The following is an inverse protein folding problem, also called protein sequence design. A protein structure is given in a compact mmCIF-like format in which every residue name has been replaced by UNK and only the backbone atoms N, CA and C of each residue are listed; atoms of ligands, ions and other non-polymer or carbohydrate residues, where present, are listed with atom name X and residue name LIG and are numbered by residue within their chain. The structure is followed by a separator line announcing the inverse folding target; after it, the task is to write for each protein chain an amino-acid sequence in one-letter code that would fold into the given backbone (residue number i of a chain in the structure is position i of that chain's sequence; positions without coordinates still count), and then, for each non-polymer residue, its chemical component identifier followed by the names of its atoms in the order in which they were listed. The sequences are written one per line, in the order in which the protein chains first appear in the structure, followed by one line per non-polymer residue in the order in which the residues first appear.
data_IF_594719842978
#
_entry.id   IF_594719842978
#
_cell.length_a   1.000
_cell.length_b   1.000
_cell.length_c   1.000
_cell.angle_alpha   90.00
_cell.angle_beta   90.00
_cell.angle_gamma   90.00
#
_symmetry.space_group_name_H-M   'P 1'
#
loop_
_entity.id
_entity.type
_entity.pdbx_description
1 polymer ?
#
# COMPACT_ATOMS: atom_id res chain seq x y z
N UNK A 1 -40.40 62.93 -1.52
CA UNK A 1 -41.02 61.68 -1.43
C UNK A 1 -39.87 60.94 -2.20
N UNK A 2 -38.62 60.22 -1.82
CA UNK A 2 -37.57 59.55 -2.54
C UNK A 2 -37.83 58.19 -2.18
N UNK A 3 -37.78 57.30 -3.12
CA UNK A 3 -37.93 55.62 -3.08
C UNK A 3 -36.82 55.36 -3.18
N UNK A 4 -36.01 54.93 -2.32
CA UNK A 4 -34.45 54.64 -2.31
C UNK A 4 -35.00 52.70 -2.53
N UNK A 5 -34.14 52.68 -3.50
CA UNK A 5 -34.34 51.12 -4.16
C UNK A 5 -33.03 51.00 -3.47
N UNK A 6 -33.20 49.64 -2.84
CA UNK A 6 -31.95 49.00 -2.16
C UNK A 6 -31.33 47.66 -3.12
N UNK A 7 -30.65 48.05 -3.78
CA UNK A 7 -30.12 46.58 -4.27
C UNK A 7 -29.46 46.21 -4.17
N UNK A 8 -29.77 44.67 -3.35
CA UNK A 8 -29.25 43.72 -2.99
C UNK A 8 -28.26 42.80 -3.97
N UNK A 9 -27.34 43.41 -4.51
CA UNK A 9 -26.41 42.72 -4.99
C UNK A 9 -26.21 40.78 -4.10
N UNK A 10 -26.79 40.16 -4.70
CA UNK A 10 -26.47 38.62 -4.25
C UNK A 10 -25.48 38.68 -4.82
N UNK A 11 -23.85 38.21 -4.85
CA UNK A 11 -22.66 37.80 -5.51
C UNK A 11 -22.79 36.36 -5.72
N UNK A 12 -23.21 35.73 -6.50
CA UNK A 12 -23.64 34.27 -6.95
C UNK A 12 -22.38 33.41 -7.47
N UNK A 13 -21.05 34.08 -7.20
CA UNK A 13 -20.21 32.97 -8.01
C UNK A 13 -19.00 33.43 -7.09
N UNK A 14 -18.65 32.22 -5.78
CA UNK A 14 -17.13 31.70 -5.80
C UNK A 14 -16.65 30.41 -5.10
N UNK A 15 -17.89 30.30 -4.59
CA UNK A 15 -17.73 28.51 -3.53
C UNK A 15 -17.64 27.72 -4.27
N UNK A 16 -17.75 26.98 -5.81
CA UNK A 16 -17.57 25.85 -6.40
C UNK A 16 -15.94 26.09 -6.85
N UNK A 17 -14.92 26.88 -7.21
CA UNK A 17 -14.56 27.17 -7.92
C UNK A 17 -12.79 26.27 -6.81
N UNK A 18 -13.02 26.80 -5.64
CA UNK A 18 -11.67 26.33 -4.56
C UNK A 18 -11.33 24.87 -4.80
N UNK A 19 -13.05 24.07 -4.66
CA UNK A 19 -12.76 22.63 -4.61
C UNK A 19 -12.32 21.82 -6.01
N UNK A 20 -12.61 22.45 -7.27
CA UNK A 20 -12.49 21.84 -8.16
C UNK A 20 -10.73 21.65 -8.40
N UNK A 21 -9.73 23.05 -7.80
CA UNK A 21 -8.58 22.85 -7.72
C UNK A 21 -7.89 21.58 -6.94
N UNK A 22 -8.46 21.09 -6.04
CA UNK A 22 -8.39 19.60 -5.64
C UNK A 22 -8.44 18.26 -6.37
N UNK A 23 -9.43 18.47 -7.09
CA UNK A 23 -8.97 17.00 -8.23
C UNK A 23 -8.17 17.71 -9.47
N UNK A 24 -7.47 18.51 -9.47
CA UNK A 24 -6.34 19.16 -10.40
C UNK A 24 -5.21 17.64 -10.61
N UNK A 25 -5.12 17.55 -12.18
CA UNK A 25 -3.95 16.74 -12.80
C UNK A 25 -2.91 16.71 -12.04
N UNK A 26 -2.48 18.05 -11.69
CA UNK A 26 -1.10 18.49 -11.10
C UNK A 26 -0.65 17.72 -9.92
N UNK A 27 -1.53 17.67 -9.24
CA UNK A 27 -1.53 16.88 -7.90
C UNK A 27 -1.33 15.18 -8.41
N UNK A 28 -2.44 14.55 -9.34
CA UNK A 28 -2.57 13.59 -9.41
C UNK A 28 -0.96 12.92 -10.09
N UNK A 29 -0.07 14.11 -11.02
CA UNK A 29 1.26 13.65 -11.72
C UNK A 29 2.04 13.89 -10.23
N UNK A 30 1.99 15.04 -9.34
CA UNK A 30 3.01 15.12 -7.97
C UNK A 30 2.83 13.50 -7.41
N UNK A 31 1.99 12.78 -7.07
CA UNK A 31 1.49 11.43 -6.87
C UNK A 31 1.59 10.38 -7.42
N UNK A 32 1.65 10.10 -9.19
CA UNK A 32 2.36 9.14 -9.90
C UNK A 32 4.12 9.51 -9.54
N UNK A 33 4.53 10.71 -9.26
CA UNK A 33 6.07 10.81 -9.15
C UNK A 33 6.23 9.89 -7.66
N UNK A 34 5.44 10.44 -6.69
CA UNK A 34 5.54 9.80 -5.24
C UNK A 34 5.60 8.14 -5.24
N UNK A 35 4.72 7.85 -6.45
CA UNK A 35 4.54 6.30 -6.48
C UNK A 35 5.86 5.67 -6.95
N UNK A 36 6.07 6.29 -8.19
CA UNK A 36 7.41 5.88 -8.64
C UNK A 36 9.07 5.99 -7.75
N UNK A 37 8.89 6.84 -6.69
CA UNK A 37 10.06 7.13 -5.81
C UNK A 37 9.65 6.47 -5.09
N UNK A 38 8.81 5.98 -4.80
CA UNK A 38 8.43 5.03 -3.82
C UNK A 38 8.91 3.59 -4.15
N UNK A 39 8.58 2.94 -5.32
CA UNK A 39 9.00 2.07 -6.17
C UNK A 39 10.50 1.59 -6.25
N UNK A 40 11.18 2.81 -6.54
CA UNK A 40 12.69 2.91 -6.80
C UNK A 40 13.27 2.50 -5.84
N UNK A 41 14.38 1.61 -5.78
CA UNK A 41 15.30 1.23 -4.69
C UNK A 41 14.27 0.03 -3.35
N UNK A 42 12.90 -0.43 -3.64
CA UNK A 42 12.80 -1.56 -2.94
C UNK A 42 13.95 -2.84 -3.32
N UNK A 43 14.09 -3.06 -2.33
CA UNK A 43 15.14 -4.10 -2.17
C UNK A 43 14.81 -5.31 -2.99
N UNK A 44 15.28 -6.02 -3.55
CA UNK A 44 14.99 -7.69 -4.55
C UNK A 44 14.68 -8.35 -3.56
N UNK A 45 15.51 -8.42 -2.56
CA UNK A 45 15.25 -9.70 -1.40
C UNK A 45 14.98 -8.85 -0.02
N UNK A 46 13.98 -9.33 0.79
CA UNK A 46 13.62 -9.09 2.07
C UNK A 46 13.94 -10.54 3.04
N UNK A 47 14.03 -10.00 4.31
CA UNK A 47 14.57 -11.11 5.17
C UNK A 47 14.19 -10.69 6.76
N UNK A 48 13.24 -11.49 7.33
CA UNK A 48 13.14 -11.09 8.34
C UNK A 48 12.48 -12.26 9.41
N UNK A 49 13.26 -12.14 10.52
CA UNK A 49 13.66 -13.11 11.62
C UNK A 49 12.20 -13.00 12.20
N UNK A 50 11.58 -14.35 12.50
CA UNK A 50 10.21 -14.60 13.33
C UNK A 50 10.49 -13.77 14.70
N UNK A 51 10.57 -13.02 15.33
CA UNK A 51 10.53 -12.53 16.61
C UNK A 51 9.40 -13.79 17.33
N UNK A 52 10.14 -14.74 18.34
CA UNK A 52 9.42 -15.08 19.79
C UNK A 52 10.30 -15.23 20.54
N UNK A 53 9.28 -14.50 21.59
CA UNK A 53 9.78 -14.44 22.94
C UNK A 53 10.23 -16.09 23.43
N UNK A 54 11.79 -16.46 23.62
CA UNK A 54 11.85 -17.53 24.00
C UNK A 54 13.08 -18.26 23.28
N UNK A 55 13.45 -18.64 23.75
CA UNK A 55 14.84 -19.62 23.22
C UNK A 55 13.79 -21.15 22.47
N UNK A 56 13.43 -20.97 21.19
CA UNK A 56 12.86 -22.26 20.70
C UNK A 56 12.49 -21.71 19.26
N UNK A 57 12.25 -22.78 18.76
CA UNK A 57 11.36 -22.16 17.06
C UNK A 57 10.33 -22.06 16.65
N UNK A 58 10.12 -20.54 16.02
CA UNK A 58 9.28 -19.92 16.02
C UNK A 58 7.70 -20.44 16.14
N UNK A 59 6.37 -20.45 15.72
CA UNK A 59 5.04 -20.63 15.37
C UNK A 59 5.43 -21.53 14.26
N UNK A 60 4.82 -22.67 14.18
CA UNK A 60 4.98 -24.00 13.25
C UNK A 60 6.99 -24.33 13.36
N UNK A 61 7.47 -24.36 13.84
CA UNK A 61 8.98 -24.48 13.47
C UNK A 61 9.71 -23.65 12.80
N UNK A 62 9.18 -22.53 12.43
CA UNK A 62 10.17 -21.84 11.30
C UNK A 62 10.78 -20.58 12.01
N UNK A 63 11.64 -20.10 11.96
CA UNK A 63 12.63 -18.89 12.69
C UNK A 63 12.67 -17.97 12.12
N UNK A 64 12.29 -17.77 11.03
CA UNK A 64 12.05 -16.33 10.03
C UNK A 64 11.45 -17.06 8.86
N UNK A 65 11.93 -15.82 7.58
CA UNK A 65 11.08 -15.86 6.08
C UNK A 65 12.10 -14.81 5.25
N UNK A 66 12.05 -15.31 3.97
CA UNK A 66 12.81 -14.58 3.01
C UNK A 66 11.84 -14.22 1.35
N UNK A 67 11.58 -13.02 1.30
CA UNK A 67 10.91 -12.61 0.60
C UNK A 67 11.65 -12.21 -0.71
N UNK A 68 11.16 -12.70 -2.21
CA UNK A 68 12.11 -12.10 -3.51
C UNK A 68 11.20 -11.76 -4.17
N UNK A 69 11.27 -10.54 -5.06
CA UNK A 69 10.67 -10.59 -6.56
C UNK A 69 9.71 -9.03 -6.14
N UNK A 70 9.55 -8.46 -5.07
CA UNK A 70 9.02 -7.04 -4.43
C UNK A 70 9.43 -5.36 -4.96
N UNK A 71 10.73 -5.96 -5.52
CA UNK A 71 11.27 -4.90 -6.84
C UNK A 71 10.86 -4.97 -8.00
N UNK A 72 9.99 -5.96 -8.68
CA UNK A 72 9.63 -6.07 -9.61
C UNK A 72 8.06 -5.58 -9.90
N UNK A 73 7.39 -5.09 -8.58
CA UNK A 73 5.84 -4.32 -9.19
C UNK A 73 6.39 -2.89 -10.09
N UNK A 74 5.45 -3.01 -10.71
CA UNK A 74 4.97 -1.50 -11.47
C UNK A 74 3.60 -1.13 -11.82
N UNK A 75 3.42 0.09 -11.88
CA UNK A 75 2.33 0.78 -11.94
C UNK A 75 1.80 0.51 -13.21
N UNK A 76 0.01 0.05 -12.40
CA UNK A 76 -0.53 -0.48 -13.54
C UNK A 76 -1.65 0.22 -13.50
N UNK A 77 -2.09 0.61 -15.33
CA UNK A 77 -3.33 1.38 -15.38
C UNK A 77 -3.53 2.64 -14.94
N UNK A 78 -4.18 3.85 -14.93
CA UNK A 78 -4.36 4.88 -14.53
C UNK A 78 -5.38 5.09 -13.25
N UNK A 79 -4.40 6.31 -12.49
CA UNK A 79 -5.00 6.55 -11.12
C UNK A 79 -6.72 6.80 -10.99
N UNK A 80 -7.31 6.32 -10.37
CA UNK A 80 -8.51 6.15 -10.48
C UNK A 80 -9.24 7.16 -8.56
N UNK A 81 -9.22 8.21 -9.23
CA UNK A 81 -9.71 9.51 -7.93
C UNK A 81 -11.43 10.08 -7.69
N UNK A 82 -11.76 9.84 -6.90
CA UNK A 82 -13.06 10.37 -6.66
C UNK A 82 -13.12 11.58 -5.52
N UNK A 83 -14.09 12.52 -5.66
CA UNK A 83 -13.95 13.69 -4.99
C UNK A 83 -15.28 14.01 -4.18
N UNK A 84 -15.38 13.80 -2.76
CA UNK A 84 -16.62 13.68 -2.25
C UNK A 84 -16.50 14.20 -1.23
N UNK A 85 -17.29 15.49 -0.87
CA UNK A 85 -17.37 15.74 0.65
C UNK A 85 -15.96 16.08 1.33
N UNK A 86 -15.55 17.36 0.50
CA UNK A 86 -14.15 17.70 1.17
C UNK A 86 -13.11 16.63 0.99
N UNK A 87 -13.39 15.42 0.74
CA UNK A 87 -11.88 14.19 0.88
C UNK A 87 -12.24 14.05 -0.61
N UNK A 88 -10.62 13.59 -0.65
CA UNK A 88 -10.36 12.70 -2.14
C UNK A 88 -9.96 11.40 -1.96
N UNK A 89 -10.39 10.91 -2.42
CA UNK A 89 -10.30 9.12 -2.23
C UNK A 89 -9.33 9.10 -4.12
N UNK A 90 -8.24 8.56 -3.62
CA UNK A 90 -7.46 7.84 -4.62
C UNK A 90 -7.13 6.40 -4.42
N UNK A 91 -7.02 5.38 -5.55
CA UNK A 91 -7.15 4.07 -5.78
C UNK A 91 -5.94 4.14 -7.16
N UNK A 92 -4.79 3.23 -6.59
CA UNK A 92 -3.91 2.33 -7.87
C UNK A 92 -3.62 1.06 -7.44
N UNK A 93 -3.42 0.40 -9.17
CA UNK A 93 -3.15 -0.86 -9.10
C UNK A 93 -1.71 -0.34 -9.16
N UNK A 94 -0.23 -1.92 -8.56
CA UNK A 94 0.11 -2.22 -8.99
C UNK A 94 0.82 -3.88 -9.65
N UNK A 95 1.42 -3.88 -10.26
CA UNK A 95 1.61 -5.80 -10.36
C UNK A 95 2.93 -5.99 -10.93
N UNK A 96 3.42 -7.38 -10.31
CA UNK A 96 4.87 -8.13 -10.47
C UNK A 96 4.48 -8.03 -11.44
N UNK A 97 5.86 -7.75 -12.25
CA UNK A 97 6.22 -8.31 -13.62
C UNK A 97 6.71 -10.09 -13.32
N UNK A 98 7.55 -10.32 -12.35
CA UNK A 98 7.97 -11.42 -11.72
C UNK A 98 6.62 -12.42 -10.63
N UNK A 99 6.99 -13.63 -10.68
CA UNK A 99 6.34 -14.41 -9.52
C UNK A 99 7.16 -13.54 -7.83
N UNK A 100 6.11 -13.34 -6.99
CA UNK A 100 7.09 -13.09 -5.85
C UNK A 100 7.24 -13.89 -4.97
N UNK A 101 8.73 -14.52 -4.36
CA UNK A 101 8.82 -15.78 -3.81
C UNK A 101 8.96 -15.84 -2.09
N UNK A 102 8.29 -16.70 -1.47
CA UNK A 102 8.30 -16.58 -0.37
C UNK A 102 9.00 -18.13 0.41
N UNK A 103 10.17 -18.23 1.12
CA UNK A 103 10.71 -19.14 1.62
C UNK A 103 10.57 -19.17 3.30
N UNK A 104 10.27 -19.85 3.43
CA UNK A 104 10.10 -20.20 5.47
C UNK A 104 11.29 -20.81 5.59
N UNK A 105 11.78 -20.29 6.91
CA UNK A 105 13.52 -21.10 6.94
C UNK A 105 13.36 -21.24 8.40
N UNK A 106 14.12 -22.42 8.92
CA UNK A 106 14.45 -23.14 9.77
C UNK A 106 15.64 -23.20 9.72
N UNK A 107 16.27 -23.16 11.46
CA UNK A 107 17.63 -23.32 11.72
C UNK A 107 17.82 -24.75 11.94
N UNK A 108 19.44 -25.59 12.03
CA UNK A 108 20.14 -26.42 12.15
C UNK A 108 19.30 -27.53 10.88
N UNK A 109 18.41 -27.43 9.66
CA UNK A 109 18.43 -28.10 8.69
C UNK A 109 19.13 -26.93 7.35
N UNK A 110 19.85 -27.41 6.95
CA UNK A 110 20.41 -26.60 5.80
C UNK A 110 19.80 -26.30 4.49
N UNK A 111 18.06 -26.78 4.62
CA UNK A 111 17.41 -26.99 3.26
C UNK A 111 16.58 -25.80 3.52
N UNK A 112 15.94 -24.87 2.81
CA UNK A 112 14.66 -24.45 2.73
C UNK A 112 13.07 -25.49 2.62
N UNK A 113 12.11 -25.19 4.02
CA UNK A 113 11.48 -26.60 4.07
C UNK A 113 10.33 -25.96 3.54
N UNK A 114 9.97 -24.94 2.70
CA UNK A 114 9.03 -24.43 2.23
C UNK A 114 9.22 -23.57 1.10
N UNK A 115 9.06 -23.60 0.08
CA UNK A 115 8.90 -22.31 -1.45
C UNK A 115 7.55 -22.23 -1.75
N UNK A 116 7.05 -20.49 -1.49
CA UNK A 116 6.02 -20.19 -2.15
C UNK A 116 6.49 -19.40 -3.20
N UNK A 117 5.31 -19.93 -4.01
CA UNK A 117 5.81 -18.54 -5.43
C UNK A 117 4.37 -18.14 -5.63
N UNK A 118 4.06 -16.85 -6.22
CA UNK A 118 2.71 -16.22 -5.77
C UNK A 118 2.49 -15.62 -7.13
N UNK A 119 2.19 -15.70 -8.13
CA UNK A 119 2.27 -15.55 -9.71
C UNK A 119 0.60 -14.22 -9.68
N UNK A 120 1.00 -13.61 -10.70
CA UNK A 120 -0.40 -12.28 -11.04
C UNK A 120 -0.08 -11.73 -10.10
N UNK A 121 0.61 -11.44 -9.06
CA UNK A 121 0.49 -10.25 -8.18
C UNK A 121 0.09 -9.19 -7.81
N UNK A 122 -1.34 -8.72 -7.73
CA UNK A 122 -1.06 -7.25 -7.81
C UNK A 122 -1.82 -6.92 -6.48
N UNK A 123 -0.57 -5.49 -5.78
CA UNK A 123 -1.47 -4.80 -4.73
C UNK A 123 -2.37 -3.58 -5.34
N UNK A 124 -3.71 -3.63 -4.71
CA UNK A 124 -4.36 -2.04 -5.18
C UNK A 124 -4.02 -1.47 -3.44
N UNK A 125 -3.58 -0.05 -4.12
CA UNK A 125 -3.47 1.35 -2.67
C UNK A 125 -4.80 1.97 -2.55
N UNK A 126 -5.52 1.91 -2.19
CA UNK A 126 -6.34 3.46 -1.60
C UNK A 126 -5.96 4.22 -0.35
N UNK A 127 -6.06 5.64 -1.09
CA UNK A 127 -5.41 6.62 -0.53
C UNK A 127 -6.61 7.23 -0.47
N UNK A 128 -6.90 8.08 1.03
CA UNK A 128 -8.05 9.22 1.69
C UNK A 128 -7.29 10.19 1.63
N UNK A 129 -7.20 11.50 1.47
CA UNK A 129 -7.22 12.66 1.83
C UNK A 129 -8.15 13.94 2.72
N UNK A 130 -8.21 14.23 3.80
CA UNK A 130 -9.40 15.35 3.77
C UNK A 130 -8.22 16.42 3.65
N UNK A 131 -9.36 17.88 3.28
CA UNK A 131 -8.99 18.47 2.95
C UNK A 131 -10.34 19.84 3.95
N UNK A 132 -9.53 19.88 5.20
CA UNK A 132 -10.20 21.46 5.56
C UNK A 132 -10.21 22.37 4.69
N UNK A 133 -11.45 23.51 5.35
CA UNK A 133 -10.88 24.48 4.05
C UNK A 133 -9.67 26.00 4.86
N UNK A 134 -9.02 25.70 4.03
CA UNK A 134 -8.04 26.99 4.44
C UNK A 134 -8.50 27.83 5.35
N UNK A 135 -7.35 28.08 6.38
CA UNK A 135 -7.94 29.51 7.18
C UNK A 135 -6.77 30.32 6.65
N UNK A 136 -7.45 31.64 6.60
CA UNK A 136 -6.93 32.87 6.06
C UNK A 136 -5.45 33.45 6.37
N UNK A 137 -4.97 32.54 7.40
CA UNK A 137 -3.56 33.16 7.73
C UNK A 137 -2.64 31.73 7.63
N UNK A 138 -2.54 30.44 6.79
CA UNK A 138 -2.12 29.38 6.55
C UNK A 138 -1.26 29.56 5.24
N UNK A 139 0.09 29.70 5.68
CA UNK A 139 0.93 30.11 4.54
C UNK A 139 0.78 28.76 4.29
N UNK A 140 1.00 26.98 4.62
CA UNK A 140 0.47 25.78 4.59
C UNK A 140 -0.86 25.29 3.68
N UNK A 141 -1.26 26.08 3.56
CA UNK A 141 -2.99 26.30 2.64
C UNK A 141 -3.19 24.96 1.78
N UNK A 142 -2.09 24.77 1.04
CA UNK A 142 -2.02 23.75 -0.20
C UNK A 142 -1.52 22.40 0.23
N UNK A 143 -1.17 21.81 1.36
CA UNK A 143 -0.93 20.71 1.93
C UNK A 143 -1.86 19.57 2.11
N UNK A 144 -2.41 18.83 0.98
CA UNK A 144 -3.33 17.31 1.73
C UNK A 144 -2.65 17.18 2.76
N UNK A 145 -3.58 16.99 3.74
CA UNK A 145 -3.76 15.78 4.97
C UNK A 145 -3.95 13.99 4.62
N UNK A 146 -3.08 13.31 5.10
CA UNK A 146 -3.42 12.18 4.77
C UNK A 146 -4.73 12.04 5.95
N UNK A 147 -5.62 11.33 5.74
CA UNK A 147 -6.95 11.35 6.62
C UNK A 147 -6.29 10.36 7.86
N UNK A 148 -6.06 11.14 9.15
CA UNK A 148 -4.96 10.22 10.16
C UNK A 148 -6.07 9.65 11.05
N UNK A 149 -7.37 10.04 10.75
CA UNK A 149 -8.82 9.19 11.75
C UNK A 149 -9.31 8.17 11.26
N UNK A 150 -9.23 8.18 10.08
CA UNK A 150 -9.61 6.54 9.16
C UNK A 150 -8.99 6.18 8.36
N UNK A 151 -7.64 5.05 9.04
CA UNK A 151 -6.91 4.68 7.57
C UNK A 151 -6.54 5.36 6.63
N UNK A 152 -5.69 6.32 6.59
CA UNK A 152 -5.28 6.82 5.20
C UNK A 152 -4.56 6.33 4.31
N UNK A 153 -4.40 5.41 4.48
CA UNK A 153 -3.76 3.95 3.45
C UNK A 153 -3.98 2.55 3.46
N UNK A 154 -4.94 1.82 2.96
CA UNK A 154 -5.13 1.36 2.90
C UNK A 154 -4.58 -0.12 1.68
N UNK A 155 -4.03 -0.97 1.66
CA UNK A 155 -3.27 -1.67 0.79
C UNK A 155 -3.61 -2.98 0.65
N UNK A 156 -4.20 -3.95 -0.25
CA UNK A 156 -5.23 -5.04 -0.48
C UNK A 156 -3.61 -6.27 -1.60
N UNK A 157 -3.49 -6.97 -1.19
CA UNK A 157 -2.41 -8.12 -1.98
C UNK A 157 -3.75 -8.57 -2.90
N UNK A 158 -3.43 -9.08 -4.09
CA UNK A 158 -4.02 -10.55 -4.45
C UNK A 158 -3.20 -10.99 -5.42
N UNK A 159 -3.92 -12.48 -5.51
CA UNK A 159 -2.63 -13.36 -6.20
C UNK A 159 -3.08 -13.97 -7.26
N UNK A 160 -3.14 -14.34 -8.38
CA UNK A 160 -3.93 -15.23 -9.27
C UNK A 160 -3.68 -17.12 -8.91
N UNK A 161 -2.58 -17.07 -8.80
CA UNK A 161 -2.06 -18.33 -8.85
C UNK A 161 -0.88 -18.51 -7.71
N UNK A 162 -0.76 -19.28 -6.92
CA UNK A 162 0.21 -19.79 -6.15
C UNK A 162 0.73 -21.91 -6.00
N UNK A 163 1.76 -21.30 -6.28
CA UNK A 163 2.51 -22.54 -6.43
C UNK A 163 3.67 -22.97 -5.32
N UNK A 164 3.24 -24.02 -4.52
CA UNK A 164 4.11 -24.56 -3.43
C UNK A 164 4.75 -25.35 -3.72
N UNK A 165 5.90 -25.08 -3.17
CA UNK A 165 7.25 -26.48 -3.09
C UNK A 165 7.16 -26.76 -1.73
N UNK A 166 7.49 -28.04 -1.36
CA UNK A 166 7.80 -28.81 -0.08
C UNK A 166 8.91 -29.92 -0.20
N UNK A 167 10.36 -29.17 -0.10
CA UNK A 167 11.75 -29.93 -0.45
C UNK A 167 11.50 -31.78 0.58
N UNK A 168 10.55 -31.58 1.13
CA UNK A 168 10.55 -33.26 2.12
C UNK A 168 8.94 -33.67 2.10
N UNK A 169 8.82 -34.27 1.11
CA UNK A 169 7.74 -35.21 1.08
C UNK A 169 7.15 -36.73 1.51
N UNK A 170 8.18 -36.87 2.88
CA UNK A 170 7.46 -38.29 3.04
C UNK A 170 6.72 -37.81 4.28
N UNK A 171 5.27 -37.73 3.76
CA UNK A 171 4.04 -38.23 4.95
C UNK A 171 2.65 -37.02 4.59
N UNK A 172 1.44 -37.92 4.69
CA UNK A 172 0.32 -37.35 4.70
C UNK A 172 0.61 -36.05 5.77
N UNK A 173 0.74 -35.86 6.67
CA UNK A 173 0.94 -34.30 7.03
C UNK A 173 1.35 -33.24 6.52
N UNK A 174 1.87 -33.58 5.32
CA UNK A 174 2.35 -32.09 5.25
C UNK A 174 1.08 -31.64 3.67
N UNK A 175 0.28 -32.38 3.55
CA UNK A 175 -1.53 -31.97 3.03
C UNK A 175 -1.97 -30.97 3.53
N UNK A 176 -2.06 -30.97 4.98
CA UNK A 176 -3.06 -31.52 6.46
C UNK A 176 -2.67 -29.36 6.62
N UNK A 177 -1.26 -29.19 6.40
CA UNK A 177 -0.56 -28.18 6.54
C UNK A 177 -0.67 -27.10 5.45
N UNK A 178 -0.37 -27.50 4.70
CA UNK A 178 -0.39 -26.68 3.18
C UNK A 178 -0.94 -25.20 2.76
N UNK A 179 -2.50 -25.22 3.31
CA UNK A 179 -3.22 -24.25 3.55
C UNK A 179 -2.81 -23.32 4.35
N UNK A 180 -2.71 -23.82 5.33
CA UNK A 180 -2.47 -22.80 6.79
C UNK A 180 -0.60 -22.03 6.46
N UNK A 181 0.33 -22.89 5.57
CA UNK A 181 1.36 -22.71 5.17
C UNK A 181 1.24 -21.64 3.77
N UNK A 182 0.38 -21.91 3.08
CA UNK A 182 0.55 -20.62 2.30
C UNK A 182 -0.42 -19.54 2.79
N UNK A 183 -1.23 -19.59 3.80
CA UNK A 183 -1.43 -18.32 3.97
C UNK A 183 -0.90 -17.71 4.75
N UNK A 184 0.21 -18.09 5.62
CA UNK A 184 1.38 -17.59 6.40
C UNK A 184 2.69 -16.92 5.24
N UNK A 185 2.81 -17.31 4.40
CA UNK A 185 3.97 -16.91 3.05
C UNK A 185 3.41 -15.60 2.74
N UNK A 186 1.77 -15.74 1.81
CA UNK A 186 1.18 -14.78 1.48
C UNK A 186 0.83 -13.48 2.68
N UNK A 187 0.74 -13.67 4.17
CA UNK A 187 1.09 -12.28 5.17
C UNK A 187 2.33 -12.23 4.95
N UNK A 188 3.61 -12.94 5.22
CA UNK A 188 5.12 -12.44 4.83
C UNK A 188 4.95 -11.78 3.60
N UNK A 189 4.53 -12.08 2.64
CA UNK A 189 4.90 -11.51 1.57
C UNK A 189 3.95 -9.77 1.62
N UNK A 190 2.52 -9.90 1.95
CA UNK A 190 1.85 -8.81 2.58
C UNK A 190 3.33 -7.63 3.32
N UNK A 191 3.21 -8.21 4.61
CA UNK A 191 3.91 -7.68 6.12
C UNK A 191 5.22 -7.13 4.88
N UNK A 192 6.49 -7.35 4.09
CA UNK A 192 7.23 -7.28 3.57
C UNK A 192 6.59 -6.16 2.50
N UNK A 193 5.97 -6.17 1.86
CA UNK A 193 5.27 -5.23 1.19
C UNK A 193 5.30 -4.04 1.93
N UNK A 194 4.42 -3.79 2.76
CA UNK A 194 3.62 -2.94 3.77
C UNK A 194 5.26 -2.21 4.45
N UNK A 195 6.32 -2.89 4.87
CA UNK A 195 7.28 -2.66 6.23
C UNK A 195 7.71 -1.80 4.47
N UNK A 196 7.99 -2.66 3.14
CA UNK A 196 9.22 -1.69 2.17
C UNK A 196 8.45 -0.50 1.34
N UNK A 197 7.23 -0.80 1.00
CA UNK A 197 7.00 0.22 0.20
C UNK A 197 5.87 1.11 0.90
N UNK A 198 5.22 0.84 1.82
CA UNK A 198 4.29 1.62 2.78
C UNK A 198 4.86 2.60 3.33
N UNK A 199 5.67 1.86 4.01
CA UNK A 199 6.67 2.77 5.10
C UNK A 199 7.41 4.13 3.87
N UNK A 200 7.94 3.73 2.90
CA UNK A 200 8.51 4.79 2.38
C UNK A 200 7.54 5.61 1.59
N UNK A 201 6.58 5.44 1.04
CA UNK A 201 5.72 5.96 0.06
C UNK A 201 5.20 6.95 1.47
N UNK A 202 4.71 6.63 2.43
CA UNK A 202 4.25 7.66 3.68
C UNK A 202 4.91 8.65 4.01
N UNK A 203 6.46 8.11 3.79
CA UNK A 203 7.52 9.41 4.39
C UNK A 203 7.90 9.93 3.08
N UNK A 204 7.81 9.86 1.86
CA UNK A 204 7.25 10.78 0.33
C UNK A 204 6.32 11.55 0.73
N UNK A 205 5.31 11.17 0.87
CA UNK A 205 3.87 11.90 1.11
C UNK A 205 3.73 12.82 2.55
N UNK A 206 4.64 13.00 3.14
CA UNK A 206 4.78 14.11 4.48
C UNK A 206 5.91 14.71 4.42
N UNK A 207 6.96 14.25 3.56
CA UNK A 207 8.00 15.05 4.05
C UNK A 207 9.01 15.60 2.39
N UNK A 208 8.11 15.53 1.33
CA UNK A 208 8.58 16.20 0.27
C UNK A 208 7.94 17.60 0.13
#
# INVERSE_FOLDING_TARGET
MARATILCFVLSFTITYAFSDWCNATYNERLEQAITGALQGIQEVHVSDMEVEGPGPGPLGFDGYRVIGLGSFQRHGDLRTVCENETQAVSFDLLAQEPVVCSLLRTGSGNNTLELAAHDVKVTTYLRFIAGPPDDNDVEADRRVLDQYEEPLVTTLRTGRVTVGVDDTSGDAVNATAGLLRHLALAAIQDSWEELFVSKFVRILKYR
#
